data_IF_945618011130
#
_entry.id   IF_945618011130
#
_cell.length_a   1.000
_cell.length_b   1.000
_cell.length_c   1.000
_cell.angle_alpha   90.00
_cell.angle_beta   90.00
_cell.angle_gamma   90.00
#
_symmetry.space_group_name_H-M   'P 1'
#
loop_
_entity.id
_entity.type
_entity.pdbx_description
1 polymer ?
#
# COMPACT_ATOMS: atom_id res chain seq x y z
N UNK A 1 -15.64 29.60 20.60
CA UNK A 1 -15.00 29.99 22.33
C UNK A 1 -14.72 32.13 21.71
N UNK A 2 -15.19 32.07 23.24
CA UNK A 2 -15.70 33.63 23.03
C UNK A 2 -14.76 34.62 22.76
N UNK A 3 -14.86 35.84 21.79
CA UNK A 3 -14.20 37.15 21.37
C UNK A 3 -14.73 38.13 22.31
N UNK A 4 -14.14 38.83 23.23
CA UNK A 4 -15.08 40.09 23.35
C UNK A 4 -15.23 41.27 22.34
N UNK A 5 -16.30 41.57 22.72
CA UNK A 5 -17.29 42.82 22.00
C UNK A 5 -15.72 43.79 21.45
N UNK A 6 -15.62 44.58 20.71
CA UNK A 6 -14.76 45.66 20.16
C UNK A 6 -15.25 46.79 21.06
N UNK A 7 -14.37 47.82 21.48
CA UNK A 7 -14.96 48.79 22.50
C UNK A 7 -13.91 50.12 21.60
N UNK A 8 -14.89 51.17 21.66
CA UNK A 8 -14.39 51.94 20.41
C UNK A 8 -13.12 52.87 21.63
N UNK A 9 -12.39 53.78 21.04
CA UNK A 9 -11.12 54.42 22.09
C UNK A 9 -10.78 55.51 20.83
N UNK A 10 -10.27 56.51 21.14
CA UNK A 10 -10.10 57.64 20.45
C UNK A 10 -9.40 57.59 19.31
N UNK A 11 -8.80 56.29 19.00
CA UNK A 11 -8.01 55.64 17.76
C UNK A 11 -8.45 55.09 16.99
N UNK A 12 -9.74 54.79 17.38
CA UNK A 12 -10.13 53.55 16.57
C UNK A 12 -11.20 52.19 17.60
N UNK A 13 -11.02 51.27 17.65
CA UNK A 13 -11.57 49.93 17.40
C UNK A 13 -10.37 49.06 18.78
N UNK A 14 -10.68 48.32 19.75
CA UNK A 14 -9.81 47.89 21.26
C UNK A 14 -10.73 46.70 20.97
N UNK A 15 -9.86 45.47 21.25
CA UNK A 15 -10.17 44.04 22.09
C UNK A 15 -9.22 43.63 22.73
N UNK A 16 -9.70 43.35 23.98
CA UNK A 16 -8.60 42.43 24.92
C UNK A 16 -8.68 41.58 24.82
N UNK A 17 -7.99 40.33 24.65
CA UNK A 17 -7.69 38.92 24.11
C UNK A 17 -6.62 38.75 25.64
N UNK A 18 -7.07 38.01 26.40
CA UNK A 18 -6.09 36.85 27.24
C UNK A 18 -5.86 35.57 26.50
N UNK A 19 -4.87 35.34 26.15
CA UNK A 19 -3.94 34.23 25.75
C UNK A 19 -2.51 33.69 26.08
N UNK A 20 -2.72 32.83 27.03
CA UNK A 20 -2.12 32.36 27.90
C UNK A 20 -1.60 32.94 29.23
N UNK A 21 -2.41 33.15 30.19
CA UNK A 21 -2.17 34.38 30.86
C UNK A 21 -2.02 36.35 30.60
N UNK A 22 -1.33 35.87 29.82
CA UNK A 22 -1.51 37.55 29.01
C UNK A 22 -2.43 38.11 28.67
N UNK A 23 -2.13 39.52 28.65
CA UNK A 23 -3.56 40.67 28.59
C UNK A 23 -3.02 40.94 26.65
N UNK A 24 -3.34 40.65 25.56
CA UNK A 24 -2.91 41.81 24.51
C UNK A 24 -3.98 42.29 23.75
N UNK A 25 -3.73 43.55 23.51
CA UNK A 25 -4.87 44.67 23.14
C UNK A 25 -4.69 43.97 21.50
N UNK A 26 -5.53 44.08 20.69
CA UNK A 26 -5.88 44.32 19.20
C UNK A 26 -6.72 45.18 18.79
N UNK A 27 -6.15 46.25 17.92
CA UNK A 27 -6.61 46.99 17.35
C UNK A 27 -6.57 47.38 16.06
N UNK A 28 -7.64 47.82 15.45
CA UNK A 28 -8.30 48.26 14.19
C UNK A 28 -8.82 49.43 14.28
N UNK A 29 -9.25 49.99 12.79
CA UNK A 29 -10.15 51.35 11.94
C UNK A 29 -11.49 50.92 12.58
N UNK A 30 -12.25 49.79 12.53
CA UNK A 30 -13.53 49.23 12.85
C UNK A 30 -13.96 48.01 13.52
N UNK A 31 -14.77 47.70 13.61
CA UNK A 31 -15.58 46.83 15.04
C UNK A 31 -15.07 45.65 14.32
N UNK A 32 -15.70 45.47 12.97
CA UNK A 32 -15.47 44.01 12.05
C UNK A 32 -14.28 43.71 11.67
N UNK A 33 -13.35 44.54 11.25
CA UNK A 33 -11.92 44.48 11.00
C UNK A 33 -10.91 44.16 12.91
N UNK A 34 -11.60 44.69 13.76
CA UNK A 34 -10.72 44.64 15.08
C UNK A 34 -11.08 42.38 15.68
N UNK A 35 -12.58 42.32 15.13
CA UNK A 35 -12.64 41.43 15.83
C UNK A 35 -11.81 40.17 14.43
N UNK A 36 -11.93 40.55 13.42
CA UNK A 36 -10.82 39.58 12.38
C UNK A 36 -9.72 39.53 12.95
N UNK A 37 -9.04 40.60 13.49
CA UNK A 37 -7.50 40.55 13.68
C UNK A 37 -7.46 39.78 15.10
N UNK A 38 -8.30 40.13 15.80
CA UNK A 38 -8.29 39.30 17.06
C UNK A 38 -8.84 37.21 16.90
N UNK A 39 -9.85 37.77 16.00
CA UNK A 39 -9.71 35.99 15.46
C UNK A 39 -8.60 35.25 14.91
N UNK A 40 -7.78 35.97 14.44
CA UNK A 40 -6.65 35.38 13.51
C UNK A 40 -5.59 35.20 14.65
N UNK A 41 -5.17 36.32 15.48
CA UNK A 41 -4.67 36.50 16.64
C UNK A 41 -4.85 35.17 17.67
N UNK A 42 -6.02 34.72 17.64
CA UNK A 42 -6.25 33.44 18.80
C UNK A 42 -6.22 32.13 17.91
N UNK A 43 -6.57 32.17 16.87
CA UNK A 43 -5.99 30.70 15.73
C UNK A 43 -4.76 30.71 15.57
N UNK A 44 -3.93 31.48 15.76
CA UNK A 44 -2.39 31.67 15.95
C UNK A 44 -2.14 31.01 17.15
N UNK A 45 -2.43 31.87 18.23
CA UNK A 45 -1.88 31.13 19.39
C UNK A 45 -2.16 30.11 19.53
N UNK A 46 -3.51 29.23 19.26
CA UNK A 46 -4.26 28.22 19.17
C UNK A 46 -2.81 26.98 18.72
N UNK A 47 -2.81 27.17 17.25
CA UNK A 47 -1.84 26.58 16.58
C UNK A 47 -0.50 27.05 17.07
N UNK A 48 0.07 28.01 17.96
CA UNK A 48 1.02 28.40 18.84
C UNK A 48 1.21 27.36 19.84
N UNK A 49 1.53 25.88 19.60
CA UNK A 49 2.13 24.88 20.70
C UNK A 49 1.39 25.32 22.39
N UNK A 50 0.15 24.45 22.00
CA UNK A 50 0.34 23.42 23.64
C UNK A 50 1.80 22.69 23.60
N UNK A 51 2.25 23.02 24.96
CA UNK A 51 3.83 22.87 25.26
C UNK A 51 3.44 21.35 25.32
N UNK A 52 3.92 20.57 24.82
CA UNK A 52 4.73 19.35 24.09
C UNK A 52 5.06 18.73 25.35
N UNK A 53 4.60 17.99 26.10
CA UNK A 53 5.00 16.77 27.13
C UNK A 53 6.03 16.19 26.49
N UNK A 54 7.26 16.61 27.16
CA UNK A 54 8.28 16.12 26.84
C UNK A 54 8.26 15.08 26.78
N UNK A 55 8.32 13.70 25.90
CA UNK A 55 8.20 12.43 25.69
C UNK A 55 9.72 12.21 26.16
N UNK A 56 9.84 11.50 27.00
CA UNK A 56 11.31 10.72 27.48
C UNK A 56 11.72 9.41 27.30
N UNK A 57 10.75 9.08 25.94
CA UNK A 57 11.02 7.75 25.80
C UNK A 57 11.79 7.65 24.70
N UNK A 58 12.75 6.96 24.56
CA UNK A 58 13.51 6.52 23.06
C UNK A 58 12.84 6.42 21.92
N UNK A 59 13.47 6.69 21.10
CA UNK A 59 12.73 5.91 19.69
C UNK A 59 12.19 4.79 19.65
N UNK A 60 13.08 3.70 19.86
CA UNK A 60 13.39 2.57 20.37
C UNK A 60 11.54 1.99 21.21
N UNK A 61 11.70 2.60 22.71
CA UNK A 61 10.67 2.53 23.30
C UNK A 61 9.88 3.16 23.13
N UNK A 62 8.99 4.11 22.12
CA UNK A 62 7.72 4.95 21.27
C UNK A 62 7.52 3.84 20.29
N UNK A 63 8.36 3.11 19.42
CA UNK A 63 8.07 1.86 18.59
C UNK A 63 7.49 0.96 19.09
N UNK A 64 8.32 0.23 20.17
CA UNK A 64 8.07 -0.77 21.15
C UNK A 64 6.51 -0.60 21.39
N UNK A 65 6.16 0.57 22.31
CA UNK A 65 4.63 1.00 22.89
C UNK A 65 3.65 1.08 21.77
N UNK A 66 4.04 1.66 20.25
CA UNK A 66 3.03 1.99 19.52
C UNK A 66 2.58 0.40 18.62
N UNK A 67 3.65 -0.59 18.70
CA UNK A 67 3.49 -1.68 17.94
C UNK A 67 2.31 -3.24 19.35
N UNK A 68 3.10 -2.51 20.35
CA UNK A 68 2.15 -3.61 21.70
C UNK A 68 0.98 -3.16 22.24
N UNK A 69 0.52 -1.49 21.76
CA UNK A 69 -0.72 -1.11 22.04
C UNK A 69 -1.71 -1.54 20.73
N UNK A 70 -1.34 -1.27 19.37
CA UNK A 70 -1.87 -1.92 18.61
C UNK A 70 -1.78 -3.79 18.13
N UNK A 71 -0.66 -4.25 18.85
CA UNK A 71 -0.99 -5.82 18.16
C UNK A 71 -1.84 -6.63 17.87
N UNK A 72 -3.16 -6.81 18.13
CA UNK A 72 -4.36 -6.99 17.99
C UNK A 72 -4.65 -6.71 16.88
N UNK A 73 -4.62 -5.12 16.06
CA UNK A 73 -5.01 -4.24 15.62
C UNK A 73 -4.08 -4.43 13.93
N UNK A 74 -2.54 -4.74 14.33
CA UNK A 74 -2.01 -4.62 12.79
C UNK A 74 -2.16 -5.97 12.26
N UNK A 75 -1.24 -6.45 11.24
CA UNK A 75 -0.89 -7.69 10.92
C UNK A 75 0.47 -8.41 11.09
N UNK A 76 0.00 -9.48 11.61
CA UNK A 76 1.56 -10.12 11.63
C UNK A 76 2.75 -9.52 10.45
N UNK A 77 2.94 -9.35 9.09
CA UNK A 77 3.48 -9.00 8.36
C UNK A 77 3.58 -7.24 8.34
N UNK A 78 2.71 -6.31 8.74
CA UNK A 78 3.09 -5.32 9.42
C UNK A 78 4.08 -5.00 10.75
N UNK A 79 3.94 -5.66 11.72
CA UNK A 79 4.51 -5.81 12.91
C UNK A 79 5.97 -5.94 12.38
N UNK A 80 6.26 -6.89 11.37
CA UNK A 80 7.43 -7.63 10.99
C UNK A 80 8.16 -6.69 10.12
N UNK A 81 7.31 -5.71 9.17
CA UNK A 81 7.84 -4.47 8.59
C UNK A 81 8.14 -3.30 9.46
N UNK A 82 7.76 -3.33 10.78
CA UNK A 82 8.21 -2.52 11.38
C UNK A 82 9.54 -2.49 12.27
N UNK A 83 9.22 -3.69 12.71
CA UNK A 83 10.76 -4.13 13.72
C UNK A 83 11.88 -4.19 12.63
N UNK A 84 11.84 -4.38 11.42
CA UNK A 84 12.55 -4.38 10.40
C UNK A 84 13.07 -3.22 10.39
N UNK A 85 12.07 -2.45 10.40
CA UNK A 85 12.32 -0.56 10.37
C UNK A 85 13.78 -0.22 11.52
N UNK A 86 12.80 -0.66 12.37
CA UNK A 86 13.84 -0.14 13.51
C UNK A 86 14.99 -1.41 14.18
N UNK A 87 15.23 -2.19 13.10
CA UNK A 87 16.78 -2.99 13.63
C UNK A 87 17.66 -2.36 12.23
N UNK A 88 16.64 -1.73 11.05
CA UNK A 88 17.39 -1.64 9.71
C UNK A 88 17.83 0.20 9.53
N UNK A 89 17.19 0.57 9.96
CA UNK A 89 16.72 2.24 9.66
C UNK A 89 17.06 3.32 11.26
N UNK A 90 17.34 4.61 10.99
CA UNK A 90 17.56 5.36 12.18
C UNK A 90 17.99 4.48 13.05
N UNK A 91 19.28 4.53 13.14
CA UNK A 91 19.71 3.43 13.75
C UNK A 91 20.31 4.50 14.80
N UNK A 92 20.86 5.59 14.46
CA UNK A 92 21.37 6.43 15.36
C UNK A 92 20.71 7.55 16.07
N UNK A 93 19.69 7.32 15.84
CA UNK A 93 18.21 7.95 16.10
C UNK A 93 17.90 6.82 17.56
N UNK A 94 17.61 5.56 17.41
CA UNK A 94 16.73 4.80 18.13
C UNK A 94 17.13 4.68 19.73
N UNK A 95 18.32 5.21 20.08
CA UNK A 95 18.57 5.55 21.20
C UNK A 95 18.23 6.95 22.23
N UNK A 96 18.30 7.55 21.00
CA UNK A 96 17.45 9.31 21.17
C UNK A 96 15.75 9.62 22.22
N UNK A 97 15.69 10.25 22.69
CA UNK A 97 14.51 10.91 23.24
C UNK A 97 14.05 11.54 22.30
N UNK A 98 12.52 10.78 21.63
CA UNK A 98 12.42 11.62 20.20
C UNK A 98 11.44 12.97 21.33
N UNK A 99 11.07 13.56 22.59
CA UNK A 99 10.48 14.91 22.79
C UNK A 99 11.77 15.81 22.74
N UNK A 100 13.16 15.29 22.53
CA UNK A 100 14.18 16.36 22.59
C UNK A 100 14.61 16.41 21.17
N UNK A 101 14.22 16.01 20.05
CA UNK A 101 14.23 15.93 18.64
C UNK A 101 13.52 17.00 17.97
N UNK A 102 13.72 18.19 17.40
CA UNK A 102 13.35 19.38 17.08
C UNK A 102 13.05 19.01 15.30
N UNK A 103 12.10 19.57 14.67
CA UNK A 103 11.82 19.31 13.14
C UNK A 103 12.88 19.91 11.97
N UNK A 104 13.94 20.61 12.82
CA UNK A 104 15.15 20.77 11.66
C UNK A 104 16.27 19.62 12.16
N UNK A 105 16.32 18.60 13.04
CA UNK A 105 16.91 17.47 13.50
C UNK A 105 16.28 16.57 12.29
N UNK A 106 14.98 16.30 12.53
CA UNK A 106 14.35 15.34 11.77
C UNK A 106 15.01 15.50 10.34
N UNK A 107 14.51 16.84 9.95
CA UNK A 107 15.07 16.55 8.37
C UNK A 107 16.20 16.25 8.10
N UNK A 108 17.38 16.63 8.69
CA UNK A 108 18.76 16.17 8.93
C UNK A 108 18.72 14.86 9.04
N UNK A 109 18.01 13.72 9.95
CA UNK A 109 17.88 12.59 9.98
C UNK A 109 17.59 12.05 8.75
N UNK A 110 16.66 11.96 8.42
CA UNK A 110 15.55 12.15 6.96
C UNK A 110 16.88 11.89 5.58
N UNK A 111 16.96 13.31 6.06
CA UNK A 111 18.30 13.33 4.76
C UNK A 111 19.43 12.35 4.68
N UNK A 112 20.19 11.90 5.87
CA UNK A 112 20.81 11.02 6.22
C UNK A 112 20.46 9.91 5.95
N UNK A 113 19.28 9.28 6.33
CA UNK A 113 18.27 7.99 5.38
C UNK A 113 18.67 7.90 4.19
N UNK A 114 18.16 9.13 3.48
CA UNK A 114 18.25 9.18 1.87
C UNK A 114 19.54 9.24 0.85
N UNK A 115 20.80 8.76 1.42
CA UNK A 115 22.66 8.82 1.24
C UNK A 115 22.69 7.27 1.22
N UNK A 116 21.72 6.34 2.58
CA UNK A 116 22.35 4.78 2.70
C UNK A 116 21.35 4.17 1.99
N UNK A 117 19.88 4.29 1.93
CA UNK A 117 18.94 3.67 1.48
C UNK A 117 17.78 4.38 0.09
N UNK A 118 17.03 3.59 -0.63
CA UNK A 118 16.74 4.01 -1.31
C UNK A 118 15.67 4.58 -1.11
N UNK A 119 14.90 6.23 -1.87
CA UNK A 119 13.60 6.92 -1.79
C UNK A 119 12.79 6.32 -1.31
N UNK A 120 12.24 4.96 -1.82
CA UNK A 120 10.87 4.17 -1.64
C UNK A 120 10.66 3.63 0.16
N UNK A 121 12.57 3.22 0.16
CA UNK A 121 12.42 2.31 1.86
C UNK A 121 12.43 3.71 2.71
N UNK A 122 13.00 4.87 2.48
CA UNK A 122 12.88 6.15 3.68
C UNK A 122 11.79 6.57 3.44
N UNK A 123 10.95 6.61 2.28
CA UNK A 123 9.49 6.96 2.62
C UNK A 123 8.71 6.35 3.52
N UNK A 124 8.67 5.12 3.63
CA UNK A 124 7.86 4.14 4.19
C UNK A 124 8.14 4.18 5.79
N UNK A 125 9.66 3.89 5.81
CA UNK A 125 10.04 4.31 7.21
C UNK A 125 10.09 5.41 8.14
N UNK A 126 9.94 6.61 7.22
CA UNK A 126 9.56 7.49 7.38
C UNK A 126 7.82 8.19 7.54
N UNK A 127 7.37 7.33 7.10
CA UNK A 127 5.91 7.45 7.12
C UNK A 127 5.37 6.72 8.89
N UNK A 128 6.17 5.66 9.06
CA UNK A 128 6.04 4.93 9.86
C UNK A 128 6.42 5.75 11.16
N UNK A 129 7.58 6.07 11.67
CA UNK A 129 8.12 6.97 12.78
C UNK A 129 7.35 8.02 12.95
N UNK A 130 6.83 8.86 11.26
CA UNK A 130 5.79 9.83 11.75
C UNK A 130 4.38 9.44 12.36
N UNK A 131 3.48 8.67 12.10
CA UNK A 131 3.20 7.69 12.99
C UNK A 131 3.34 7.25 14.86
N UNK A 132 4.82 6.74 14.75
CA UNK A 132 5.07 6.61 16.04
C UNK A 132 4.93 8.11 16.64
N UNK A 133 5.45 9.06 16.12
CA UNK A 133 5.93 10.25 16.97
C UNK A 133 4.50 11.23 17.04
N UNK A 134 3.03 11.19 16.16
CA UNK A 134 2.13 11.42 16.17
C UNK A 134 1.42 10.85 17.54
N UNK A 135 1.69 9.30 17.62
CA UNK A 135 1.15 8.65 18.75
C UNK A 135 1.35 9.18 20.08
N UNK A 136 2.46 9.72 20.15
CA UNK A 136 3.18 10.32 21.67
C UNK A 136 2.94 11.66 21.35
N UNK A 137 2.09 12.61 20.80
CA UNK A 137 1.48 13.76 20.68
C UNK A 137 2.74 14.84 20.51
N UNK A 138 3.53 13.93 19.56
CA UNK A 138 5.05 14.86 19.21
C UNK A 138 4.30 15.43 17.69
N UNK A 139 4.41 16.29 17.49
CA UNK A 139 4.12 16.69 15.55
C UNK A 139 5.23 17.40 15.12
N UNK A 140 5.65 16.64 13.98
CA UNK A 140 7.00 17.02 13.22
C UNK A 140 6.40 18.07 11.98
N UNK A 141 7.08 19.18 11.35
CA UNK A 141 7.12 19.62 9.73
C UNK A 141 6.45 18.70 9.09
N UNK A 142 5.32 19.03 8.46
CA UNK A 142 4.63 18.41 7.19
C UNK A 142 5.60 18.55 6.22
N UNK A 143 6.66 19.50 5.76
CA UNK A 143 7.56 19.53 4.76
C UNK A 143 8.64 18.70 4.77
N UNK A 144 8.68 18.02 6.07
CA UNK A 144 9.79 16.86 5.50
C UNK A 144 8.81 16.15 4.88
N UNK A 145 9.35 16.15 3.51
CA UNK A 145 9.02 15.50 2.33
C UNK A 145 10.28 14.39 1.52
N UNK A 146 10.07 12.94 1.89
CA UNK A 146 11.00 12.19 0.94
C UNK A 146 10.68 12.65 -0.93
N UNK A 147 11.44 13.22 -1.32
CA UNK A 147 11.16 13.39 -2.87
C UNK A 147 10.94 11.88 -3.77
N UNK A 148 9.78 11.43 -4.25
CA UNK A 148 9.37 10.49 -5.23
C UNK A 148 10.55 9.96 -6.67
N UNK A 149 10.72 8.65 -6.25
CA UNK A 149 11.41 8.46 -7.39
C UNK A 149 10.71 8.65 -9.03
N UNK A 150 11.88 9.25 -9.85
CA UNK A 150 11.35 9.86 -11.32
C UNK A 150 11.80 8.40 -12.19
N UNK A 151 11.64 7.00 -11.51
CA UNK A 151 11.90 6.41 -12.74
C UNK A 151 10.68 5.76 -12.52
N UNK A 152 9.72 6.02 -13.51
CA UNK A 152 8.54 5.56 -13.80
C UNK A 152 9.56 3.84 -14.15
N UNK A 153 8.78 2.91 -13.72
CA UNK A 153 8.87 1.17 -13.63
C UNK A 153 8.07 1.13 -15.16
N UNK A 154 8.57 0.70 -16.21
CA UNK A 154 7.95 0.00 -17.27
C UNK A 154 7.30 -1.12 -16.43
N UNK A 155 5.95 -1.11 -17.34
CA UNK A 155 5.15 -2.05 -17.05
C UNK A 155 5.57 -3.52 -17.47
N UNK A 156 5.75 -4.22 -16.66
CA UNK A 156 6.37 -5.43 -16.60
C UNK A 156 5.39 -6.49 -16.17
N UNK A 157 4.54 -7.23 -17.35
CA UNK A 157 3.39 -8.27 -17.36
C UNK A 157 3.59 -8.94 -18.74
N UNK A 158 3.29 -9.95 -18.70
CA UNK A 158 3.27 -11.02 -20.01
C UNK A 158 1.37 -10.31 -20.80
N UNK A 159 2.16 -10.08 -22.05
CA UNK A 159 1.13 -10.24 -23.18
C UNK A 159 0.24 -11.20 -23.81
N UNK A 160 -0.77 -10.75 -24.18
CA UNK A 160 -1.87 -12.20 -24.51
C UNK A 160 -0.85 -13.33 -24.96
N UNK A 161 -0.03 -13.45 -26.12
CA UNK A 161 0.80 -14.70 -26.76
C UNK A 161 1.69 -14.44 -25.66
N UNK A 162 2.22 -13.92 -24.71
CA UNK A 162 4.00 -14.33 -24.18
C UNK A 162 2.76 -14.94 -23.07
N UNK A 163 1.61 -14.87 -22.61
CA UNK A 163 0.42 -15.61 -21.58
C UNK A 163 0.19 -17.05 -22.00
N UNK A 164 -0.09 -17.43 -23.20
CA UNK A 164 -0.64 -18.52 -23.87
C UNK A 164 1.08 -19.11 -23.90
N UNK A 165 2.40 -18.56 -24.53
CA UNK A 165 3.34 -19.38 -24.60
C UNK A 165 3.75 -19.97 -23.09
N UNK A 166 3.70 -19.05 -21.88
CA UNK A 166 3.89 -19.28 -20.78
C UNK A 166 3.13 -20.38 -20.23
N UNK A 167 1.70 -20.48 -20.16
CA UNK A 167 0.94 -21.47 -19.91
C UNK A 167 1.32 -23.16 -20.42
N UNK A 168 1.50 -23.29 -22.08
CA UNK A 168 2.20 -24.18 -22.98
C UNK A 168 3.23 -24.48 -21.85
N UNK A 169 4.30 -23.42 -21.55
CA UNK A 169 5.75 -24.28 -21.22
C UNK A 169 5.74 -24.42 -19.38
N UNK A 170 4.32 -24.20 -18.69
CA UNK A 170 4.60 -24.74 -17.35
C UNK A 170 3.37 -25.77 -17.42
N UNK A 171 2.50 -26.48 -18.59
CA UNK A 171 1.27 -27.83 -18.15
C UNK A 171 2.16 -28.97 -17.71
N UNK A 172 3.43 -29.31 -17.95
CA UNK A 172 4.37 -30.61 -17.32
C UNK A 172 4.95 -30.17 -16.32
N UNK A 173 5.06 -28.65 -15.49
CA UNK A 173 5.86 -28.65 -14.73
C UNK A 173 5.33 -28.95 -13.45
N UNK A 174 6.05 -29.77 -12.31
CA UNK A 174 5.53 -30.26 -11.12
C UNK A 174 4.82 -28.66 -9.84
N UNK A 175 4.91 -27.48 -10.19
CA UNK A 175 4.76 -26.39 -9.84
C UNK A 175 3.53 -25.50 -10.80
N UNK A 176 3.36 -26.46 -12.06
CA UNK A 176 2.13 -25.70 -12.55
C UNK A 176 0.80 -25.30 -11.97
N UNK A 177 0.25 -25.92 -11.02
CA UNK A 177 -0.45 -25.45 -10.33
C UNK A 177 -0.53 -24.15 -9.63
N UNK A 178 0.29 -23.80 -8.64
CA UNK A 178 0.63 -22.96 -8.33
C UNK A 178 1.36 -21.41 -8.76
N UNK A 179 1.88 -22.21 -10.11
CA UNK A 179 1.81 -20.69 -11.48
C UNK A 179 0.87 -20.33 -11.96
N UNK A 180 -0.15 -21.15 -12.86
CA UNK A 180 -1.14 -20.49 -13.31
C UNK A 180 -2.28 -20.47 -11.79
N UNK A 181 -2.29 -20.63 -10.55
CA UNK A 181 -2.84 -19.83 -10.08
C UNK A 181 -2.67 -18.83 -9.60
N UNK A 182 -1.15 -17.97 -9.86
CA UNK A 182 -1.22 -16.48 -9.78
C UNK A 182 -1.27 -15.68 -11.14
N UNK A 183 -1.14 -16.77 -12.35
CA UNK A 183 -1.83 -15.96 -13.37
C UNK A 183 -3.63 -15.90 -13.41
N UNK A 184 -4.10 -16.48 -12.85
CA UNK A 184 -5.65 -16.56 -12.32
C UNK A 184 -5.58 -15.31 -10.96
N UNK A 185 -5.06 -14.62 -10.97
CA UNK A 185 -4.68 -12.93 -9.80
C UNK A 185 -5.05 -13.62 -8.79
N UNK A 186 -4.14 -14.89 -8.25
CA UNK A 186 -3.98 -14.97 -6.76
C UNK A 186 -2.84 -14.58 -6.19
N UNK A 187 -2.52 -13.67 -4.75
CA UNK A 187 -1.47 -13.43 -4.26
C UNK A 187 -0.53 -14.52 -3.91
N UNK A 188 0.65 -14.72 -3.82
CA UNK A 188 1.78 -15.25 -3.07
C UNK A 188 1.23 -16.25 -1.72
N UNK A 189 1.01 -15.32 -0.77
CA UNK A 189 0.28 -15.86 0.10
C UNK A 189 -0.86 -16.35 -0.04
N UNK A 190 -1.72 -16.12 -0.82
CA UNK A 190 -3.21 -16.43 -0.79
C UNK A 190 -2.26 -18.56 -1.41
N UNK A 191 -1.92 -18.50 -2.21
CA UNK A 191 -1.02 -19.79 -2.64
C UNK A 191 -0.51 -20.29 -1.89
N UNK A 192 -0.04 -19.82 -0.81
CA UNK A 192 1.00 -20.46 0.07
C UNK A 192 0.01 -21.31 1.00
N UNK A 193 -1.19 -20.39 1.49
CA UNK A 193 -1.73 -20.99 1.90
C UNK A 193 -2.82 -22.11 1.64
N UNK A 194 -3.24 -21.89 0.34
CA UNK A 194 -4.17 -23.08 -0.61
C UNK A 194 -3.84 -24.08 -0.14
N UNK A 195 -4.89 -25.02 0.31
CA UNK A 195 -5.11 -25.99 0.66
C UNK A 195 -5.78 -27.38 -0.64
N UNK A 196 -5.31 -28.23 -1.10
CA UNK A 196 -6.11 -28.98 -2.09
C UNK A 196 -7.87 -28.88 -1.53
N UNK A 197 -8.02 -28.92 -0.57
CA UNK A 197 -9.95 -29.42 -0.04
C UNK A 197 -10.42 -28.14 -0.27
N UNK A 198 -9.44 -27.05 -0.56
CA UNK A 198 -10.44 -25.81 -0.81
C UNK A 198 -10.77 -25.74 -2.46
N UNK A 199 -10.67 -27.07 -3.16
CA UNK A 199 -10.32 -26.44 -4.63
C UNK A 199 -11.60 -27.88 -5.25
N UNK A 200 -12.42 -27.73 -5.55
CA UNK A 200 -13.29 -28.26 -6.40
C UNK A 200 -13.20 -28.65 -7.77
N UNK A 201 -12.64 -30.15 -8.08
CA UNK A 201 -12.06 -30.01 -9.37
C UNK A 201 -13.06 -30.13 -10.34
N UNK A 202 -14.81 -30.74 -10.08
CA UNK A 202 -15.53 -31.04 -11.00
C UNK A 202 -16.44 -29.58 -10.97
N UNK A 203 -16.51 -28.93 -9.66
CA UNK A 203 -16.92 -27.37 -9.99
C UNK A 203 -16.23 -26.46 -10.56
N UNK A 204 -15.12 -26.78 -11.14
CA UNK A 204 -13.76 -25.34 -11.79
C UNK A 204 -13.76 -24.47 -10.59
N UNK A 205 -13.82 -24.62 -9.18
CA UNK A 205 -14.09 -23.94 -8.35
C UNK A 205 -12.90 -23.60 -7.51
N UNK A 206 -12.38 -22.58 -7.06
CA UNK A 206 -11.79 -23.05 -5.70
C UNK A 206 -11.80 -21.60 -4.76
N UNK A 207 -11.84 -22.04 -3.30
CA UNK A 207 -12.26 -21.13 -2.22
C UNK A 207 -10.84 -20.34 -1.50
N UNK A 208 -10.55 -19.22 -1.69
CA UNK A 208 -10.05 -18.90 -1.24
C UNK A 208 -10.04 -18.33 0.32
N UNK A 209 -9.30 -19.20 1.50
CA UNK A 209 -9.67 -18.38 2.98
C UNK A 209 -9.02 -18.19 3.59
N UNK A 210 -7.76 -17.59 3.27
CA UNK A 210 -6.47 -16.84 4.30
C UNK A 210 -5.35 -16.59 3.27
N UNK A 211 -4.58 -16.09 4.00
CA UNK A 211 -2.90 -15.64 3.50
C UNK A 211 -2.32 -16.35 4.60
N UNK A 212 -1.23 -16.77 3.81
CA UNK A 212 0.32 -17.25 4.85
C UNK A 212 1.09 -16.34 4.90
N UNK A 213 1.53 -15.56 6.26
CA UNK A 213 2.53 -14.90 6.06
C UNK A 213 3.70 -14.58 7.14
N UNK A 214 4.81 -14.31 6.80
CA UNK A 214 6.02 -14.38 7.90
C UNK A 214 5.20 -13.50 9.37
N UNK A 215 5.53 -13.75 10.50
CA UNK A 215 5.64 -12.99 11.54
C UNK A 215 7.13 -12.27 12.04
N UNK A 216 7.01 -11.26 13.24
CA UNK A 216 7.96 -10.79 13.69
C UNK A 216 9.08 -11.34 14.03
N UNK A 217 9.36 -13.25 14.34
CA UNK A 217 9.73 -14.21 14.20
C UNK A 217 10.36 -14.66 13.35
N UNK A 218 10.04 -14.25 12.02
CA UNK A 218 9.99 -14.80 10.79
C UNK A 218 9.40 -16.22 10.61
N UNK A 219 8.75 -16.79 11.41
CA UNK A 219 7.54 -17.60 11.75
C UNK A 219 6.20 -17.25 10.61
N UNK A 220 5.95 -18.41 9.75
CA UNK A 220 4.64 -18.45 8.83
C UNK A 220 3.84 -19.05 9.78
N UNK A 221 2.89 -17.80 9.61
CA UNK A 221 1.42 -17.82 10.31
C UNK A 221 0.50 -17.43 9.19
N UNK A 222 -0.89 -18.41 9.68
CA UNK A 222 -2.03 -18.04 8.74
C UNK A 222 -2.60 -16.89 9.37
N UNK A 223 -2.60 -16.05 8.51
CA UNK A 223 -3.55 -14.37 8.37
C UNK A 223 -5.11 -15.01 8.34
N UNK A 224 -5.65 -15.37 9.09
CA UNK A 224 -7.04 -15.31 8.93
C UNK A 224 -7.74 -14.00 8.90
N UNK A 225 -7.51 -13.63 7.56
CA UNK A 225 -8.53 -12.25 7.60
C UNK A 225 -9.85 -12.52 8.28
N UNK A 226 -9.73 -11.52 9.22
CA UNK A 226 -11.22 -11.24 9.78
C UNK A 226 -11.83 -10.75 9.05
N UNK A 227 -12.39 -10.66 8.50
CA UNK A 227 -13.79 -9.84 7.98
C UNK A 227 -13.67 -8.70 6.53
N UNK A 228 -12.33 -9.39 5.81
CA UNK A 228 -12.42 -8.73 4.50
C UNK A 228 -13.00 -9.41 3.54
N UNK A 229 -14.35 -9.56 3.15
CA UNK A 229 -14.90 -9.91 2.05
C UNK A 229 -14.04 -10.53 0.50
N UNK A 230 -13.19 -9.69 0.71
CA UNK A 230 -12.43 -9.95 -0.50
C UNK A 230 -11.25 -10.97 -0.50
N UNK A 231 -10.87 -11.36 0.43
CA UNK A 231 -10.06 -12.89 0.91
C UNK A 231 -10.51 -13.71 0.77
N UNK A 232 -11.88 -13.84 1.39
CA UNK A 232 -12.85 -15.22 0.78
C UNK A 232 -13.70 -14.72 0.25
N UNK A 233 -12.92 -15.50 -1.36
CA UNK A 233 -13.94 -15.92 -2.59
C UNK A 233 -13.56 -16.61 -3.13
N UNK A 234 -14.96 -17.05 -4.13
CA UNK A 234 -14.88 -17.77 -5.17
C UNK A 234 -14.36 -17.80 -6.61
N UNK A 235 -12.76 -18.70 -6.56
CA UNK A 235 -12.20 -18.32 -7.87
C UNK A 235 -12.31 -19.08 -8.77
N UNK A 236 -12.81 -18.96 -10.68
CA UNK A 236 -13.27 -19.94 -11.41
C UNK A 236 -12.06 -20.03 -11.98
N UNK A 237 -11.89 -21.63 -12.07
CA UNK A 237 -10.74 -22.27 -12.76
C UNK A 237 -10.77 -21.92 -14.47
N UNK A 238 -10.53 -20.72 -14.83
CA UNK A 238 -11.00 -20.42 -16.65
C UNK A 238 -9.56 -20.91 -17.07
N UNK A 239 -8.24 -21.36 -16.58
CA UNK A 239 -6.96 -22.23 -17.19
C UNK A 239 -7.53 -23.53 -17.52
N UNK A 240 -7.72 -24.23 -19.09
CA UNK A 240 -7.49 -25.83 -19.20
C UNK A 240 -6.85 -25.84 -18.72
N UNK A 241 -5.12 -25.87 -18.70
CA UNK A 241 -4.09 -26.27 -18.52
C UNK A 241 -4.13 -26.67 -16.85
N UNK A 242 -4.27 -25.53 -16.42
CA UNK A 242 -4.49 -25.41 -14.97
C UNK A 242 -5.67 -26.85 -14.26
N UNK A 243 -6.60 -26.88 -14.52
CA UNK A 243 -7.80 -27.74 -14.80
C UNK A 243 -7.27 -29.26 -15.01
N UNK A 244 -6.28 -29.04 -16.18
CA UNK A 244 -5.94 -30.30 -16.07
C UNK A 244 -5.25 -30.97 -14.83
N UNK A 245 -4.25 -30.01 -14.58
CA UNK A 245 -3.07 -30.17 -14.21
C UNK A 245 -3.93 -30.24 -12.60
N UNK A 246 -4.98 -29.69 -11.70
CA UNK A 246 -5.58 -29.74 -10.64
C UNK A 246 -5.97 -31.40 -10.84
N UNK A 247 -6.69 -31.69 -11.63
CA UNK A 247 -6.79 -33.24 -12.01
C UNK A 247 -5.92 -34.71 -11.76
N UNK A 248 -5.05 -33.71 -12.53
CA UNK A 248 -3.75 -34.89 -12.37
C UNK A 248 -3.22 -34.99 -11.04
N UNK A 249 -2.95 -33.39 -10.16
CA UNK A 249 -2.32 -33.49 -8.88
C UNK A 249 -2.63 -33.37 -7.64
N UNK A 250 -4.66 -33.67 -7.83
CA UNK A 250 -5.05 -33.62 -6.82
C UNK A 250 -4.61 -34.49 -5.83
N UNK A 251 -5.12 -34.12 -3.98
CA UNK A 251 -4.92 -34.84 -2.95
C UNK A 251 -6.25 -34.56 -2.30
N UNK A 252 -6.51 -35.86 -1.28
CA UNK A 252 -7.55 -34.87 -0.60
C UNK A 252 -7.48 -34.01 0.54
N UNK A 253 -6.14 -33.61 0.88
CA UNK A 253 -5.63 -33.38 1.76
C UNK A 253 -4.39 -32.59 1.75
N UNK A 254 -3.84 -31.47 1.77
CA UNK A 254 -2.19 -31.00 2.39
C UNK A 254 -2.42 -30.01 1.39
N UNK A 255 -1.41 -28.72 1.79
CA UNK A 255 -1.31 -27.60 0.44
C UNK A 255 -0.77 -27.74 -1.02
N UNK A 256 -1.06 -27.09 -1.39
CA UNK A 256 -0.91 -26.67 -3.18
C UNK A 256 0.23 -26.46 -3.13
N UNK A 257 0.60 -25.84 -2.54
CA UNK A 257 2.26 -25.44 -2.80
C UNK A 257 3.26 -25.95 -1.64
N UNK A 258 3.17 -27.26 -1.44
CA UNK A 258 4.47 -28.17 -0.30
C UNK A 258 5.78 -27.60 -0.11
N UNK A 259 5.99 -26.56 -1.37
CA UNK A 259 7.63 -26.16 -1.22
C UNK A 259 7.89 -24.84 -1.41
N UNK A 260 8.88 -24.43 -0.71
CA UNK A 260 9.36 -22.75 -0.29
C UNK A 260 8.65 -21.60 -1.32
N UNK A 261 8.05 -20.77 -0.87
CA UNK A 261 8.00 -19.50 -1.78
C UNK A 261 8.87 -18.82 -2.90
N UNK A 262 10.50 -18.85 -2.15
CA UNK A 262 11.67 -18.93 -3.19
C UNK A 262 11.85 -19.78 -4.54
N UNK A 263 11.23 -21.18 -4.51
CA UNK A 263 11.20 -21.97 -5.15
C UNK A 263 10.08 -21.87 -6.05
N UNK A 264 9.20 -21.68 -5.85
CA UNK A 264 7.83 -21.11 -6.96
C UNK A 264 8.77 -19.70 -7.55
N UNK A 265 9.13 -18.73 -6.96
CA UNK A 265 9.72 -17.60 -7.66
C UNK A 265 10.87 -17.86 -8.73
N UNK A 266 11.52 -19.39 -8.46
CA UNK A 266 12.50 -19.65 -9.40
C UNK A 266 12.00 -20.33 -10.64
N UNK A 267 11.00 -21.19 -9.79
CA UNK A 267 9.73 -22.21 -11.11
C UNK A 267 9.29 -21.00 -12.81
N UNK A 268 9.20 -20.23 -11.56
CA UNK A 268 8.16 -18.89 -12.75
C UNK A 268 9.60 -18.26 -13.50
N UNK A 269 10.48 -18.05 -13.04
CA UNK A 269 12.22 -17.84 -14.00
C UNK A 269 11.99 -18.65 -14.93
N UNK A 270 12.53 -19.96 -14.68
CA UNK A 270 12.88 -20.85 -15.57
C UNK A 270 11.47 -20.64 -16.22
N UNK A 271 10.65 -21.15 -16.31
CA UNK A 271 8.85 -21.09 -17.36
C UNK A 271 9.60 -20.21 -17.98
N UNK A 272 9.29 -18.88 -17.52
CA UNK A 272 9.88 -17.72 -18.21
C UNK A 272 10.81 -17.77 -19.68
N UNK A 273 11.72 -18.62 -18.78
CA UNK A 273 13.08 -18.92 -20.24
C UNK A 273 12.80 -19.69 -20.96
N UNK A 274 11.93 -21.24 -20.78
CA UNK A 274 11.72 -22.28 -20.99
C UNK A 274 10.49 -21.64 -22.33
N UNK A 275 9.82 -20.64 -22.39
CA UNK A 275 8.88 -20.25 -22.75
C UNK A 275 9.35 -19.13 -24.10
N UNK A 276 10.55 -18.46 -23.44
CA UNK A 276 11.14 -17.37 -24.97
C UNK A 276 10.55 -16.22 -24.03
N UNK A 277 9.82 -16.12 -23.25
CA UNK A 277 9.35 -14.79 -22.61
C UNK A 277 9.65 -13.74 -21.53
N UNK A 278 9.76 -12.78 -21.83
CA UNK A 278 10.10 -11.82 -20.73
C UNK A 278 9.84 -12.39 -19.06
N UNK A 279 11.38 -11.98 -18.58
CA UNK A 279 11.53 -13.06 -17.01
C UNK A 279 10.13 -11.89 -16.30
N UNK A 280 9.20 -12.35 -15.68
CA UNK A 280 8.27 -11.79 -14.63
C UNK A 280 7.90 -12.55 -13.62
N UNK A 281 7.56 -12.17 -12.23
CA UNK A 281 7.61 -12.05 -10.90
C UNK A 281 6.16 -13.29 -10.31
N UNK A 282 6.11 -13.88 -9.96
CA UNK A 282 5.24 -14.04 -9.12
C UNK A 282 4.06 -13.04 -9.29
N UNK A 283 4.21 -12.11 -8.55
CA UNK A 283 3.24 -10.99 -8.68
C UNK A 283 2.85 -10.09 -9.92
N UNK A 284 3.80 -10.32 -10.84
CA UNK A 284 3.57 -9.44 -12.37
C UNK A 284 2.79 -10.89 -12.85
N UNK A 285 2.91 -12.20 -12.80
CA UNK A 285 1.73 -13.13 -13.36
C UNK A 285 0.39 -12.48 -12.78
N UNK A 286 -0.34 -12.37 -11.77
CA UNK A 286 -1.00 -11.62 -11.15
C UNK A 286 -1.44 -10.26 -12.15
N UNK A 287 -0.10 -9.47 -12.17
CA UNK A 287 -0.62 -7.89 -13.30
C UNK A 287 -1.02 -8.77 -14.60
N UNK A 288 -0.19 -9.70 -14.89
CA UNK A 288 -0.44 -10.46 -16.54
C UNK A 288 -2.36 -10.42 -16.47
N UNK A 289 -2.62 -10.84 -15.85
CA UNK A 289 -4.19 -11.41 -15.43
C UNK A 289 -5.22 -10.09 -15.57
N UNK A 290 -4.80 -8.91 -15.11
CA UNK A 290 -5.21 -7.60 -15.73
C UNK A 290 -4.98 -7.33 -16.91
N UNK A 291 -3.70 -7.07 -17.54
CA UNK A 291 -3.76 -6.92 -18.70
C UNK A 291 -4.55 -7.78 -19.73
N UNK A 292 -4.93 -9.12 -19.70
CA UNK A 292 -5.36 -9.97 -20.50
C UNK A 292 -6.51 -9.39 -20.28
N UNK A 293 -7.06 -9.81 -19.14
CA UNK A 293 -8.39 -8.91 -19.36
C UNK A 293 -8.97 -7.30 -19.96
N UNK A 294 -7.85 -6.27 -19.74
CA UNK A 294 -7.75 -5.31 -20.83
C UNK A 294 -8.22 -5.28 -21.73
N UNK A 295 -6.90 -6.63 -22.65
CA UNK A 295 -7.03 -6.96 -23.90
C UNK A 295 -8.24 -7.49 -24.98
N UNK A 296 -8.97 -8.39 -23.64
CA UNK A 296 -10.09 -9.11 -23.69
C UNK A 296 -11.89 -8.13 -23.59
N UNK A 297 -11.37 -6.79 -22.90
CA UNK A 297 -12.24 -5.49 -23.14
C UNK A 297 -13.05 -6.00 -21.87
N UNK A 298 -12.87 -6.78 -21.07
CA UNK A 298 -13.62 -7.38 -19.54
C UNK A 298 -13.98 -6.13 -19.04
N UNK A 299 -14.94 -5.35 -18.58
CA UNK A 299 -15.00 -4.18 -17.14
C UNK A 299 -14.06 -4.46 -16.23
N UNK A 300 -13.41 -3.25 -15.52
CA UNK A 300 -12.31 -3.33 -14.98
C UNK A 300 -12.59 -3.51 -13.27
N UNK A 301 -14.20 -3.82 -13.45
CA UNK A 301 -14.64 -4.15 -11.71
C UNK A 301 -15.27 -5.42 -11.90
N UNK A 302 -15.43 -6.61 -13.33
CA UNK A 302 -15.27 -7.45 -12.71
C UNK A 302 -13.84 -8.23 -12.89
N UNK A 303 -12.81 -7.39 -13.32
CA UNK A 303 -11.80 -8.25 -13.56
C UNK A 303 -11.56 -7.90 -11.97
N UNK A 304 -11.70 -6.52 -11.21
CA UNK A 304 -11.16 -7.24 -10.11
C UNK A 304 -11.99 -7.78 -8.83
N UNK A 305 -13.27 -7.77 -9.34
CA UNK A 305 -13.95 -8.71 -8.70
C UNK A 305 -13.26 -9.95 -8.82
N UNK A 306 -13.23 -10.91 -9.80
CA UNK A 306 -12.66 -12.03 -9.93
C UNK A 306 -11.20 -12.56 -9.59
N UNK A 307 -10.27 -10.85 -9.86
CA UNK A 307 -8.59 -10.93 -9.50
C UNK A 307 -8.32 -10.88 -7.93
N UNK A 308 -9.74 -10.64 -6.88
CA UNK A 308 -9.57 -10.19 -5.32
C UNK A 308 -8.78 -8.24 -5.22
N UNK A 309 -8.92 -7.57 -5.89
CA UNK A 309 -8.33 -6.19 -5.77
C UNK A 309 -9.01 -5.48 -5.53
N UNK A 310 -8.73 -4.24 -4.10
CA UNK A 310 -9.35 -3.60 -3.40
C UNK A 310 -9.01 -2.79 -3.83
N UNK A 311 -8.44 -2.23 -4.69
CA UNK A 311 -7.95 -1.14 -5.51
C UNK A 311 -7.54 -0.60 -6.76
N UNK A 312 -8.31 0.54 -7.43
CA UNK A 312 -8.21 0.15 -8.82
C UNK A 312 -7.45 0.89 -9.59
N UNK A 313 -6.31 1.60 -8.74
CA UNK A 313 -4.93 2.04 -8.73
C UNK A 313 -4.25 1.68 -9.89
N UNK A 314 -4.25 0.33 -9.51
CA UNK A 314 -3.45 -0.79 -10.84
C UNK A 314 -4.12 -1.03 -11.70
N UNK A 315 -5.13 -1.65 -11.81
CA UNK A 315 -6.39 -1.37 -12.60
C UNK A 315 -6.38 -0.40 -13.88
N UNK A 316 -6.44 0.51 -13.05
CA UNK A 316 -6.74 1.97 -14.11
C UNK A 316 -5.47 2.04 -14.98
N UNK A 317 -4.00 1.94 -14.16
CA UNK A 317 -2.55 2.23 -14.74
C UNK A 317 -2.61 1.17 -15.90
N UNK A 318 -3.38 -0.16 -15.80
CA UNK A 318 -2.75 -1.11 -16.69
C UNK A 318 -3.70 -0.75 -17.65
N UNK A 319 -4.97 -0.34 -17.20
CA UNK A 319 -6.40 -0.43 -18.56
C UNK A 319 -5.41 0.71 -18.98
N UNK A 320 -5.20 1.99 -18.76
CA UNK A 320 -5.24 3.47 -19.28
C UNK A 320 -3.44 2.64 -20.28
N UNK A 321 -3.09 2.14 -19.67
CA UNK A 321 -1.88 1.79 -20.67
C UNK A 321 -1.95 0.83 -22.19
N UNK A 322 -2.65 0.12 -21.83
CA UNK A 322 -3.47 -0.54 -23.03
C UNK A 322 -4.32 0.13 -24.08
N UNK A 323 -5.03 1.05 -23.54
CA UNK A 323 -5.88 1.87 -24.75
C UNK A 323 -5.16 2.71 -24.64
N UNK A 324 -4.07 3.23 -24.25
CA UNK A 324 -3.03 4.02 -25.00
C UNK A 324 -2.14 3.30 -26.26
N UNK A 325 -2.03 2.08 -26.22
CA UNK A 325 -1.66 1.63 -27.23
C UNK A 325 -2.74 1.32 -28.62
N UNK A 326 -3.54 1.00 -27.99
CA UNK A 326 -4.99 1.31 -29.02
C UNK A 326 -5.85 2.77 -29.58
N UNK A 327 -4.97 3.84 -29.65
CA UNK A 327 -5.73 4.96 -29.18
C UNK A 327 -6.23 4.77 -31.14
N UNK A 328 -5.38 4.55 -31.92
CA UNK A 328 -5.38 4.55 -33.30
C UNK A 328 -6.89 4.07 -33.74
N UNK A 329 -6.40 2.80 -32.97
CA UNK A 329 -8.37 1.54 -33.49
C UNK A 329 -9.52 2.78 -32.64
N UNK A 330 -9.32 2.98 -31.73
CA UNK A 330 -10.60 3.91 -31.40
C UNK A 330 -10.70 4.88 -32.13
N UNK A 331 -9.90 5.67 -32.41
CA UNK A 331 -10.10 7.16 -33.15
C UNK A 331 -10.49 6.28 -34.86
N UNK A 332 -10.22 5.40 -35.51
CA UNK A 332 -10.76 4.62 -36.02
C UNK A 332 -12.34 4.26 -36.08
N UNK A 333 -12.51 3.76 -35.08
CA UNK A 333 -13.93 3.26 -35.00
C UNK A 333 -15.02 4.49 -34.33
N UNK A 334 -14.34 5.40 -33.95
CA UNK A 334 -15.56 6.54 -34.01
C UNK A 334 -15.80 7.16 -35.21
N UNK A 335 -14.17 7.52 -35.99
CA UNK A 335 -14.24 7.79 -37.18
C UNK A 335 -15.53 7.18 -37.90
N UNK A 336 -15.83 6.19 -37.85
CA UNK A 336 -16.65 5.02 -39.27
C UNK A 336 -17.73 5.38 -38.13
N UNK A 337 -18.17 5.02 -37.09
CA UNK A 337 -19.57 5.54 -36.53
C UNK A 337 -20.38 6.72 -36.96
N UNK A 338 -19.19 8.15 -37.42
CA UNK A 338 -19.81 8.83 -37.82
C UNK A 338 -19.93 9.19 -39.21
N UNK A 339 -19.36 8.51 -40.06
CA UNK A 339 -19.16 8.56 -41.32
C UNK A 339 -19.74 7.26 -41.78
N UNK A 340 -20.05 6.03 -41.80
CA UNK A 340 -20.88 5.97 -41.73
C UNK A 340 -22.61 6.11 -41.66
N UNK A 341 -22.94 6.47 -42.83
CA UNK A 341 -24.59 6.90 -42.51
C UNK A 341 -25.13 5.67 -43.57
#
# INVERSE_FOLDING_TARGET
MYIPEPKKTPTGWRIQLRINGQSIPVMADTPKECRRKAALFKAEAQNAAKPVKKCDLTLTQAIDAYIDERRNMLSPSTIRGYRIIQRTRFLSTMPRQIGRIDSSEWLGIVNAELGVASRKTVKNAWAFVKSVLSSHGITVDQNIKVPESRKKRSANWLEPDEIKKFVAAAADDPLCVPMLLALMSMRMSEIDALRWENIDPNADMLHTTGARVRNEKNEYVIKEEQKNQESDRMVPLLIPELRAAIKRDWKPDGKVLDVGQTTLRQAVARICSKAGVKRVTVHQLRHSFASLSAHLRIPAEISMEIGGWNNDKIMKEIYTHIARSDIERYKNEMWNFYNNK
#
